data_IF_249624791101
#
_entry.id   IF_249624791101
#
_cell.length_a   1.000
_cell.length_b   1.000
_cell.length_c   1.000
_cell.angle_alpha   90.00
_cell.angle_beta   90.00
_cell.angle_gamma   90.00
#
_symmetry.space_group_name_H-M   'P 1'
#
loop_
_entity.id
_entity.type
_entity.pdbx_description
1 polymer ?
#
# COMPACT_ATOMS: atom_id res chain seq x y z
N UNK A 1 6.60 1.06 4.32
CA UNK A 1 7.98 0.19 3.24
C UNK A 1 7.66 -1.11 3.27
N UNK A 2 8.47 -1.58 1.67
CA UNK A 2 7.75 -2.70 1.52
C UNK A 2 9.88 -3.41 1.71
N UNK A 3 10.35 -4.49 2.94
CA UNK A 3 11.34 -5.12 3.09
C UNK A 3 11.27 -6.41 3.03
N UNK A 4 10.30 -6.90 2.27
CA UNK A 4 9.99 -8.62 2.50
C UNK A 4 10.43 -9.31 1.32
N UNK A 5 10.48 -10.81 1.29
CA UNK A 5 10.19 -11.34 0.42
C UNK A 5 9.41 -11.93 -0.56
N UNK A 6 7.90 -11.16 0.37
CA UNK A 6 7.08 -11.50 -0.28
C UNK A 6 6.32 -10.96 -0.91
N UNK A 7 6.13 -11.01 -2.71
CA UNK A 7 5.05 -9.37 -2.73
C UNK A 7 3.74 -9.23 -2.67
N UNK A 8 3.16 -10.23 -1.78
CA UNK A 8 1.89 -9.95 -1.41
C UNK A 8 1.73 -8.63 -0.38
N UNK A 9 2.39 -8.53 0.52
CA UNK A 9 2.44 -7.10 1.17
C UNK A 9 2.65 -5.91 0.13
N UNK A 10 3.32 -5.89 -1.14
CA UNK A 10 2.66 -5.33 -1.89
C UNK A 10 1.01 -4.78 -2.18
N UNK A 11 0.67 -5.66 -2.60
CA UNK A 11 -0.58 -5.82 -3.32
C UNK A 11 -1.32 -5.16 -2.30
N UNK A 12 -1.37 -6.30 -1.21
CA UNK A 12 -1.96 -5.91 0.45
C UNK A 12 -2.34 -4.02 0.69
N UNK A 13 -1.09 -3.68 0.44
CA UNK A 13 -1.05 -2.05 0.60
C UNK A 13 -2.22 -1.50 -0.19
N UNK A 14 -1.81 -1.91 -1.47
CA UNK A 14 -2.88 -1.05 -2.45
C UNK A 14 -4.52 -1.36 -2.40
N UNK A 15 -4.74 -2.99 -2.29
CA UNK A 15 -5.58 -3.58 -2.55
C UNK A 15 -6.53 -2.98 -0.98
N UNK A 16 -6.00 -3.12 0.26
CA UNK A 16 -6.67 -2.43 1.64
C UNK A 16 -6.85 -0.77 1.91
N UNK A 17 -5.30 -0.39 1.49
CA UNK A 17 -5.50 0.77 1.44
C UNK A 17 -4.98 1.78 0.84
N UNK A 18 -5.74 1.70 -0.37
CA UNK A 18 -5.70 2.10 -1.07
C UNK A 18 -4.35 3.27 -1.60
N UNK A 19 -2.81 2.58 -1.32
CA UNK A 19 -1.63 3.73 -1.31
C UNK A 19 -1.67 3.82 -2.42
N UNK A 20 -1.11 4.76 -2.66
CA UNK A 20 -0.73 5.82 -3.94
C UNK A 20 0.59 5.81 -4.26
N UNK A 21 1.87 5.58 -2.84
CA UNK A 21 3.12 5.26 -2.77
C UNK A 21 3.41 4.17 -2.07
N UNK A 22 4.46 3.26 -3.01
CA UNK A 22 5.18 2.14 -2.57
C UNK A 22 6.38 2.88 -2.37
N UNK A 23 6.88 2.31 -1.23
CA UNK A 23 8.27 2.54 -0.89
C UNK A 23 8.98 1.17 -0.29
N UNK A 24 10.22 0.98 -1.07
CA UNK A 24 10.95 -0.28 -1.35
C UNK A 24 12.75 0.12 -0.50
N UNK A 25 12.58 -0.93 0.28
CA UNK A 25 13.50 -0.76 1.20
C UNK A 25 15.25 -1.89 0.36
N UNK A 26 15.59 -0.66 -0.33
CA UNK A 26 16.47 -1.32 -1.41
C UNK A 26 17.73 -2.29 -0.82
N UNK A 27 18.47 -2.15 0.18
CA UNK A 27 19.36 -2.86 0.48
C UNK A 27 18.36 -4.71 1.59
N UNK A 28 17.28 -4.48 1.42
CA UNK A 28 16.62 -5.83 2.08
C UNK A 28 15.60 -6.55 0.95
N UNK A 29 15.88 -6.17 -0.41
CA UNK A 29 15.00 -6.69 -1.16
C UNK A 29 15.53 -6.90 -2.58
N UNK A 30 15.35 -8.35 -3.27
CA UNK A 30 16.72 -8.58 -4.49
C UNK A 30 15.81 -7.36 -5.70
N UNK A 31 16.33 -7.22 -6.35
CA UNK A 31 16.09 -6.57 -7.66
C UNK A 31 15.03 -7.05 -8.09
N UNK A 32 15.19 -8.25 -8.60
CA UNK A 32 13.88 -9.23 -9.22
C UNK A 32 12.55 -9.02 -8.04
N UNK A 33 12.71 -9.10 -6.88
CA UNK A 33 11.65 -9.14 -5.81
C UNK A 33 11.12 -7.64 -5.99
N UNK A 34 11.94 -6.47 -5.99
CA UNK A 34 11.78 -5.39 -5.73
C UNK A 34 10.11 -5.40 -7.17
N UNK A 35 11.05 -6.17 -8.42
CA UNK A 35 9.98 -5.69 -9.85
C UNK A 35 8.59 -6.25 -9.66
N UNK A 36 8.62 -7.38 -8.99
CA UNK A 36 7.31 -8.13 -9.10
C UNK A 36 6.49 -7.38 -8.14
N UNK A 37 6.60 -6.77 -7.32
CA UNK A 37 6.38 -6.20 -6.17
C UNK A 37 5.65 -4.87 -6.72
N UNK A 38 6.60 -4.39 -7.38
CA UNK A 38 6.05 -2.79 -8.12
C UNK A 38 5.05 -3.46 -9.20
N UNK A 39 5.45 -4.26 -10.05
CA UNK A 39 4.10 -4.74 -11.04
C UNK A 39 2.94 -5.35 -10.37
N UNK A 40 2.88 -6.01 -9.38
CA UNK A 40 1.74 -6.19 -8.47
C UNK A 40 1.18 -5.06 -8.03
N UNK A 41 1.83 -4.45 -7.41
CA UNK A 41 1.09 -2.82 -6.65
C UNK A 41 0.16 -1.97 -8.16
N UNK A 42 1.16 -2.27 -8.81
CA UNK A 42 0.37 -1.31 -10.13
C UNK A 42 -0.94 -2.04 -10.78
N UNK A 43 -0.73 -3.44 -10.61
CA UNK A 43 -1.63 -3.75 -11.27
C UNK A 43 -3.17 -4.56 -10.54
N UNK A 44 -2.74 -3.83 -9.61
CA UNK A 44 -3.72 -4.14 -8.14
C UNK A 44 -4.80 -3.00 -8.30
N UNK A 45 -6.02 -3.30 -8.09
CA UNK A 45 -7.43 -2.03 -7.61
C UNK A 45 -7.13 -2.67 -6.34
N UNK A 46 -7.83 -1.08 -5.94
CA UNK A 46 -8.14 -0.97 -4.44
C UNK A 46 -9.78 -1.98 -4.40
N UNK A 47 -9.87 -2.37 -3.30
CA UNK A 47 -11.04 -3.42 -3.22
C UNK A 47 -12.16 -2.67 -2.65
N UNK A 48 -12.15 -1.29 -2.50
CA UNK A 48 -13.66 -0.58 -2.36
C UNK A 48 -14.15 -1.01 -1.21
N UNK A 49 -14.03 -2.23 -0.60
CA UNK A 49 -14.93 -2.84 0.64
C UNK A 49 -15.50 -2.06 1.56
N UNK A 50 -16.51 -2.20 2.27
CA UNK A 50 -17.05 -1.43 2.87
C UNK A 50 -16.03 -0.62 4.24
N UNK A 51 -15.33 -2.04 4.53
CA UNK A 51 -14.31 -1.90 5.95
C UNK A 51 -13.08 -1.50 5.48
N UNK A 52 -12.59 -1.17 4.25
CA UNK A 52 -11.32 -0.47 3.70
C UNK A 52 -12.14 1.08 3.88
N UNK A 53 -12.83 1.58 3.16
CA UNK A 53 -13.29 2.93 2.73
C UNK A 53 -13.45 3.82 4.00
N UNK A 54 -13.99 2.35 5.36
CA UNK A 54 -14.42 3.41 6.70
C UNK A 54 -13.30 3.68 7.29
N UNK A 55 -11.80 2.53 6.82
CA UNK A 55 -10.53 2.90 7.79
C UNK A 55 -10.21 4.22 6.74
N UNK A 56 -9.95 4.43 5.42
CA UNK A 56 -9.21 5.82 5.12
C UNK A 56 -10.20 6.88 5.51
N UNK A 57 -11.50 6.76 5.47
CA UNK A 57 -12.27 8.01 6.32
C UNK A 57 -11.93 8.28 7.43
N UNK A 58 -11.66 7.12 8.35
CA UNK A 58 -10.78 7.53 9.42
C UNK A 58 -9.58 8.37 9.41
N UNK A 59 -9.10 8.28 8.70
CA UNK A 59 -7.33 9.16 8.64
C UNK A 59 -7.78 10.39 7.80
N UNK A 60 -8.59 10.13 7.14
CA UNK A 60 -8.74 11.77 5.89
C UNK A 60 -9.32 12.14 7.61
N UNK A 61 -10.34 11.94 8.36
CA UNK A 61 -10.93 12.51 9.54
C UNK A 61 -10.22 13.49 10.54
N UNK A 62 -9.08 12.48 10.72
CA UNK A 62 -8.00 12.55 11.51
C UNK A 62 -7.06 13.57 11.33
N UNK A 63 -6.74 13.72 9.85
CA UNK A 63 -5.50 14.60 9.13
C UNK A 63 -6.40 15.92 9.38
N UNK A 64 -7.93 16.08 8.77
CA UNK A 64 -8.66 17.32 9.11
C UNK A 64 -8.78 18.14 10.77
N UNK A 65 -8.46 17.15 11.41
CA UNK A 65 -8.76 17.42 13.32
C UNK A 65 -7.38 18.47 13.03
N UNK A 66 -6.08 17.70 12.88
CA UNK A 66 -4.71 18.43 12.72
C UNK A 66 -4.44 19.26 11.95
N UNK A 67 -4.62 19.21 10.99
CA UNK A 67 -3.87 20.17 10.02
C UNK A 67 -5.70 21.50 9.33
N UNK A 68 -6.56 21.51 9.96
CA UNK A 68 -7.57 21.99 9.16
C UNK A 68 -8.35 23.08 10.61
#
# INVERSE_FOLDING_TARGET
VFNSDNPEIAKLSRLHNDSNILSIGARFVSKETAFKAVKLWLETDFSSEVRHKRRLKKIEELEKKLFR
#
